data_IF_426880942368
#
_entry.id   IF_426880942368
#
_cell.length_a   1.000
_cell.length_b   1.000
_cell.length_c   1.000
_cell.angle_alpha   90.00
_cell.angle_beta   90.00
_cell.angle_gamma   90.00
#
_symmetry.space_group_name_H-M   'P 1'
#
loop_
_entity.id
_entity.type
_entity.pdbx_description
1 polymer ?
#
# COMPACT_ATOMS: atom_id res chain seq x y z
N UNK A 1 4.80 -4.18 13.17
CA UNK A 1 3.87 -2.93 13.36
C UNK A 1 2.99 -3.85 12.66
N UNK A 2 1.95 -4.12 12.76
CA UNK A 2 0.51 -4.21 12.20
C UNK A 2 -0.22 -3.07 11.59
N UNK A 3 -0.42 -3.24 10.55
CA UNK A 3 -1.65 -1.66 10.55
C UNK A 3 -2.78 -2.58 9.18
N UNK A 4 -3.78 -2.44 9.82
CA UNK A 4 -4.93 -2.95 8.94
C UNK A 4 -6.01 -1.97 8.84
N UNK A 5 -5.79 -1.92 7.70
CA UNK A 5 -6.65 -0.49 6.68
C UNK A 5 -6.83 -0.01 7.63
N UNK A 6 -5.42 1.31 7.79
CA UNK A 6 -5.22 2.39 8.98
C UNK A 6 -6.19 4.13 8.16
N UNK A 7 -6.42 3.73 7.36
CA UNK A 7 -6.91 4.83 6.28
C UNK A 7 -8.47 4.79 5.96
N UNK A 8 -9.24 3.98 6.83
CA UNK A 8 -10.55 3.49 6.28
C UNK A 8 -11.36 4.57 7.15
N UNK A 9 -11.69 5.86 5.96
CA UNK A 9 -12.77 6.40 6.93
C UNK A 9 -12.27 8.12 6.63
N UNK A 10 -10.42 7.72 6.38
CA UNK A 10 -9.87 9.19 6.47
C UNK A 10 -9.91 9.59 4.96
N UNK A 11 -10.13 11.15 4.71
CA UNK A 11 -9.96 12.30 3.85
C UNK A 11 -8.61 11.89 3.04
N UNK A 12 -8.34 12.64 2.11
CA UNK A 12 -6.74 12.74 1.61
C UNK A 12 -5.91 13.43 2.42
N UNK A 13 -6.25 14.55 3.30
CA UNK A 13 -5.45 15.17 4.07
C UNK A 13 -5.08 14.38 5.11
N UNK A 14 -6.29 13.34 6.11
CA UNK A 14 -5.62 12.24 6.89
C UNK A 14 -5.20 11.08 6.09
N UNK A 15 -5.14 11.22 5.10
CA UNK A 15 -4.56 9.97 4.99
C UNK A 15 -2.85 10.32 4.42
N UNK A 16 -2.77 11.77 4.28
CA UNK A 16 -1.48 12.27 3.99
C UNK A 16 -0.66 12.18 5.09
N UNK A 17 -1.34 12.69 6.27
CA UNK A 17 -0.50 12.65 7.52
C UNK A 17 -0.44 12.05 8.32
N UNK A 18 -1.04 11.02 7.76
CA UNK A 18 -1.07 8.87 8.26
C UNK A 18 0.24 9.16 7.42
N UNK A 19 0.24 8.82 6.24
CA UNK A 19 1.69 8.49 5.23
C UNK A 19 2.85 9.12 6.13
N UNK A 20 2.82 10.38 6.17
CA UNK A 20 3.75 11.00 6.64
C UNK A 20 4.46 10.15 8.43
N UNK A 21 3.45 10.43 9.11
CA UNK A 21 3.64 9.50 10.61
C UNK A 21 3.78 8.16 10.56
N UNK A 22 3.51 7.11 9.17
CA UNK A 22 3.85 5.79 9.05
C UNK A 22 5.59 5.69 8.64
N UNK A 23 6.12 7.01 7.91
CA UNK A 23 7.41 6.29 7.60
C UNK A 23 8.13 7.54 8.25
N UNK A 24 7.73 8.32 9.02
CA UNK A 24 8.96 8.77 10.35
C UNK A 24 8.75 7.65 11.59
N UNK A 25 7.87 6.36 11.57
CA UNK A 25 8.34 5.57 12.57
C UNK A 25 8.86 4.69 12.02
N UNK A 26 8.65 4.65 10.88
CA UNK A 26 9.93 3.03 10.18
C UNK A 26 11.08 3.73 10.31
N UNK A 27 11.94 5.36 9.68
CA UNK A 27 12.68 5.45 10.00
C UNK A 27 13.48 5.73 11.35
N UNK A 28 12.65 6.40 12.11
CA UNK A 28 13.06 7.09 13.53
C UNK A 28 13.62 5.91 14.49
N UNK A 29 12.15 4.74 14.27
CA UNK A 29 12.52 3.77 15.25
C UNK A 29 13.23 2.08 14.25
N UNK A 30 13.67 2.22 13.33
CA UNK A 30 14.45 1.31 12.28
C UNK A 30 13.04 -0.17 12.15
N UNK A 31 12.18 0.05 12.47
CA UNK A 31 11.24 -1.09 12.74
C UNK A 31 10.25 -1.31 11.49
N UNK A 32 9.95 -2.67 11.36
CA UNK A 32 9.30 -3.04 10.35
C UNK A 32 7.71 -2.62 10.08
N UNK A 33 6.97 -2.58 9.08
CA UNK A 33 5.90 -2.02 9.04
C UNK A 33 4.99 -2.97 8.30
N UNK A 34 4.11 -4.02 8.54
CA UNK A 34 3.33 -4.88 7.87
C UNK A 34 1.47 -3.95 7.68
N UNK A 35 1.50 -3.26 6.46
CA UNK A 35 0.07 -2.92 6.00
C UNK A 35 -0.63 -3.39 4.90
N UNK A 36 -1.80 -3.68 5.68
CA UNK A 36 -2.73 -4.02 5.25
C UNK A 36 -3.98 -3.36 4.38
N UNK A 37 -4.05 -3.01 3.34
CA UNK A 37 -4.46 -1.83 2.41
C UNK A 37 -5.04 -1.66 1.17
N UNK A 38 -5.59 -1.25 0.89
CA UNK A 38 -6.73 -1.57 -0.53
C UNK A 38 -6.17 -0.16 -0.90
N UNK A 39 -6.53 1.30 -0.54
CA UNK A 39 -6.12 2.49 -1.22
C UNK A 39 -4.25 2.24 -1.24
N UNK A 40 -4.21 2.43 -2.83
CA UNK A 40 -3.18 2.37 -3.71
C UNK A 40 -2.18 2.88 -3.68
N UNK A 41 -2.79 4.83 -2.89
CA UNK A 41 -1.86 5.29 -3.22
C UNK A 41 -1.04 5.69 -2.38
N UNK A 42 -1.82 5.07 -1.26
CA UNK A 42 -1.65 4.84 0.82
C UNK A 42 0.21 4.14 0.45
N UNK A 43 -0.56 3.01 -0.47
CA UNK A 43 0.18 1.45 -0.64
C UNK A 43 1.70 2.43 -1.20
N UNK A 44 1.33 2.73 -2.47
CA UNK A 44 2.51 2.99 -3.27
C UNK A 44 3.22 4.03 -2.79
N UNK A 45 2.82 5.03 -1.90
CA UNK A 45 3.65 6.28 -1.34
C UNK A 45 4.43 5.91 -0.08
N UNK A 46 4.35 4.65 0.42
CA UNK A 46 5.17 4.45 1.74
C UNK A 46 5.60 2.96 1.82
N UNK A 47 5.00 1.77 1.00
CA UNK A 47 5.68 0.74 0.94
C UNK A 47 6.68 0.55 0.22
N UNK A 48 7.87 -0.53 0.76
CA UNK A 48 9.18 -0.56 0.02
C UNK A 48 8.85 -1.86 -0.73
N UNK A 49 8.09 -2.56 -0.28
CA UNK A 49 7.71 -4.28 -0.79
C UNK A 49 6.36 -4.53 -0.56
N UNK A 50 5.38 -4.64 -2.09
CA UNK A 50 4.23 -5.13 -2.49
C UNK A 50 3.84 -6.72 -2.56
N UNK A 51 3.07 -6.91 -1.62
CA UNK A 51 2.42 -8.60 -2.15
C UNK A 51 1.19 -8.11 -2.55
N UNK A 52 0.63 -8.68 -3.45
CA UNK A 52 -0.84 -8.40 -4.44
C UNK A 52 -1.97 -9.49 -3.96
N UNK A 53 -2.94 -9.80 -2.89
CA UNK A 53 -3.84 -10.77 -3.36
C UNK A 53 -5.02 -10.70 -3.59
N UNK A 54 -5.39 -11.34 -4.81
CA UNK A 54 -6.60 -11.42 -5.08
C UNK A 54 -7.21 -12.92 -4.29
N UNK A 55 -8.48 -12.98 -4.53
CA UNK A 55 -9.30 -14.15 -3.60
C UNK A 55 -8.15 -14.98 -2.68
N UNK A 56 -7.68 -14.40 -1.95
CA UNK A 56 -6.74 -15.00 -1.02
C UNK A 56 -5.21 -15.67 -1.60
N UNK A 57 -5.36 -15.42 -2.87
CA UNK A 57 -4.26 -15.54 -3.53
C UNK A 57 -2.91 -14.85 -4.08
N UNK A 58 -1.65 -15.08 -4.06
CA UNK A 58 -0.81 -14.11 -4.26
C UNK A 58 -0.60 -13.97 -5.42
N UNK A 59 -1.20 -12.86 -6.83
CA UNK A 59 -1.12 -12.89 -7.82
C UNK A 59 0.29 -11.78 -8.20
N UNK A 60 0.59 -10.96 -7.35
CA UNK A 60 2.18 -10.22 -7.38
C UNK A 60 2.47 -9.62 -6.68
N UNK A 61 3.88 -9.65 -6.64
CA UNK A 61 4.85 -9.54 -5.42
C UNK A 61 6.30 -8.50 -6.34
N UNK A 62 6.61 -7.29 -5.47
CA UNK A 62 7.95 -6.61 -5.59
C UNK A 62 7.58 -4.79 -5.21
N UNK A 63 8.35 -3.96 -5.75
CA UNK A 63 8.22 -2.84 -5.31
C UNK A 63 6.81 -1.89 -6.15
N UNK A 64 6.76 -1.03 -5.26
CA UNK A 64 5.52 -0.29 -5.88
C UNK A 64 5.53 0.09 -7.45
N UNK A 65 6.61 0.56 -7.71
CA UNK A 65 6.73 0.56 -9.18
C UNK A 65 6.59 -0.63 -10.52
N UNK A 66 7.22 -2.04 -9.44
CA UNK A 66 6.83 -2.62 -10.38
C UNK A 66 5.46 -3.69 -10.08
N UNK A 67 4.49 -3.10 -9.43
CA UNK A 67 3.24 -3.54 -8.89
C UNK A 67 2.58 -2.67 -9.71
N UNK A 68 2.60 -1.56 -9.91
CA UNK A 68 1.98 -0.21 -10.37
C UNK A 68 2.02 -0.91 -11.98
N UNK A 69 3.18 -1.49 -12.25
CA UNK A 69 3.06 -1.54 -14.09
C UNK A 69 2.37 -3.20 -14.43
N UNK A 70 2.03 -4.12 -13.02
CA UNK A 70 2.07 -5.04 -13.37
C UNK A 70 0.73 -5.77 -14.25
N UNK A 71 0.62 -6.21 -15.25
CA UNK A 71 -1.15 -5.86 -16.21
C UNK A 71 -2.24 -7.12 -14.88
N UNK A 72 -1.50 -8.26 -14.21
CA UNK A 72 -2.92 -8.79 -13.40
C UNK A 72 -3.20 -7.74 -12.09
N UNK A 73 -2.55 -6.95 -11.36
CA UNK A 73 -2.82 -6.10 -10.65
C UNK A 73 -3.60 -4.91 -11.34
N UNK A 74 -3.47 -4.38 -12.08
CA UNK A 74 -4.42 -3.47 -12.93
C UNK A 74 -5.48 -3.93 -13.25
N UNK A 75 -5.64 -5.07 -13.94
CA UNK A 75 -6.90 -5.47 -14.16
C UNK A 75 -7.76 -5.90 -12.62
N UNK A 76 -7.01 -6.28 -11.49
CA UNK A 76 -7.82 -6.59 -9.94
C UNK A 76 -7.98 -5.64 -9.39
N UNK A 77 -7.08 -4.26 -9.21
CA UNK A 77 -7.04 -3.16 -8.65
C UNK A 77 -7.52 -1.59 -9.11
N UNK A 78 -6.52 -1.51 -10.16
CA UNK A 78 -6.21 -0.19 -10.62
C UNK A 78 -7.54 0.11 -12.03
N UNK A 79 -7.65 -1.29 -12.48
CA UNK A 79 -8.58 -1.22 -13.55
C UNK A 79 -8.53 -0.65 -14.72
N UNK A 80 -8.99 -0.54 -15.77
CA UNK A 80 -9.08 -0.07 -16.92
C UNK A 80 -8.60 1.53 -17.06
N UNK A 81 -9.22 2.20 -15.94
CA UNK A 81 -8.89 3.46 -16.23
C UNK A 81 -8.04 4.60 -15.42
N UNK A 82 -7.52 3.39 -14.71
CA UNK A 82 -6.68 3.96 -13.19
C UNK A 82 -5.24 4.35 -13.94
#
# INVERSE_FOLDING_TARGET
ILLDEPAAGMNPQETAELMELINWIKNEFHISVLLIEHDMKLVMGICDKVVVLDYGKKIAEGTPSEIKNNPKVIEAYLGEGA
#
